data_IF_427715647388
#
_entry.id   IF_427715647388
#
_cell.length_a   1.000
_cell.length_b   1.000
_cell.length_c   1.000
_cell.angle_alpha   90.00
_cell.angle_beta   90.00
_cell.angle_gamma   90.00
#
_symmetry.space_group_name_H-M   'P 1'
#
loop_
_entity.id
_entity.type
_entity.pdbx_description
1 polymer ?
#
# COMPACT_ATOMS: atom_id res chain seq x y z
N UNK A 1 19.48 -3.11 5.95
CA UNK A 1 18.49 -2.01 5.41
C UNK A 1 18.61 -1.03 6.91
N UNK A 2 18.36 -1.33 7.89
CA UNK A 2 18.35 -0.84 9.23
C UNK A 2 19.23 -0.03 9.30
N UNK A 3 20.74 -0.20 9.36
CA UNK A 3 21.81 0.49 9.51
C UNK A 3 22.06 2.19 8.73
N UNK A 4 21.30 1.67 6.83
CA UNK A 4 21.87 2.43 6.01
C UNK A 4 20.25 3.66 6.03
N UNK A 5 19.32 3.51 6.65
CA UNK A 5 17.71 4.72 6.91
C UNK A 5 18.21 5.02 8.08
N UNK A 6 19.17 4.65 9.28
CA UNK A 6 19.73 5.29 10.67
C UNK A 6 21.16 6.20 10.37
N UNK A 7 21.89 6.19 9.16
CA UNK A 7 22.90 6.50 9.24
C UNK A 7 22.67 7.80 7.61
N UNK A 8 21.88 7.78 6.77
CA UNK A 8 21.15 8.27 5.61
C UNK A 8 20.03 8.56 5.77
N UNK A 9 19.42 9.39 6.46
CA UNK A 9 17.95 9.64 6.68
C UNK A 9 17.24 10.03 5.04
N UNK A 10 17.94 10.38 4.16
CA UNK A 10 17.41 10.72 3.28
C UNK A 10 17.39 9.80 1.63
N UNK A 11 17.80 8.23 2.03
CA UNK A 11 18.32 7.57 2.05
C UNK A 11 16.76 6.37 1.03
N UNK A 12 17.10 6.28 -0.42
CA UNK A 12 16.16 5.48 -1.11
C UNK A 12 16.88 4.15 -1.48
N UNK A 13 16.01 2.95 -1.09
CA UNK A 13 16.23 1.57 -1.25
C UNK A 13 15.26 0.77 -2.33
N UNK A 14 15.87 0.17 -3.13
CA UNK A 14 15.44 -0.61 -4.30
C UNK A 14 15.73 -1.84 -3.85
N UNK A 15 15.10 -2.79 -3.29
CA UNK A 15 15.18 -4.25 -3.02
C UNK A 15 14.64 -5.16 -4.03
N UNK A 16 15.23 -5.71 -4.71
CA UNK A 16 14.82 -6.87 -5.53
C UNK A 16 14.66 -7.92 -5.20
N UNK A 17 13.89 -8.77 -4.63
CA UNK A 17 13.89 -9.93 -3.95
C UNK A 17 13.24 -11.35 -5.00
N UNK A 18 13.93 -12.52 -4.99
CA UNK A 18 13.53 -13.37 -5.84
C UNK A 18 12.78 -14.83 -5.24
N UNK A 19 11.30 -14.05 -5.10
CA UNK A 19 9.96 -14.81 -4.54
C UNK A 19 10.20 -16.33 -5.09
N UNK A 20 9.73 -16.33 -6.04
CA UNK A 20 9.73 -17.53 -6.72
C UNK A 20 11.06 -18.67 -5.80
N UNK A 21 12.03 -18.01 -5.73
CA UNK A 21 12.83 -18.34 -5.33
C UNK A 21 13.04 -19.26 -4.00
N UNK A 22 12.65 -18.24 -3.30
CA UNK A 22 12.40 -18.34 -1.66
C UNK A 22 10.99 -19.52 -1.58
N UNK A 23 10.26 -19.55 -2.38
CA UNK A 23 9.13 -20.27 -2.12
C UNK A 23 9.56 -21.66 -2.47
N UNK A 24 10.33 -22.14 -3.17
CA UNK A 24 10.61 -23.38 -4.51
C UNK A 24 11.52 -24.18 -3.03
N UNK A 25 11.89 -23.24 -2.15
CA UNK A 25 13.19 -23.78 -0.82
C UNK A 25 12.82 -23.47 -0.01
N UNK A 26 11.56 -22.96 0.69
CA UNK A 26 11.43 -22.83 1.69
C UNK A 26 11.26 -23.82 2.60
N UNK A 27 11.64 -24.09 3.35
CA UNK A 27 12.00 -25.25 4.40
C UNK A 27 12.83 -25.16 5.77
N UNK A 28 12.94 -25.61 6.40
CA UNK A 28 12.88 -26.07 7.98
C UNK A 28 14.40 -25.95 7.74
N UNK A 29 15.18 -25.66 6.40
CA UNK A 29 16.65 -26.12 6.40
C UNK A 29 17.76 -25.05 6.60
N UNK A 30 19.01 -25.12 7.08
CA UNK A 30 19.91 -24.61 7.66
C UNK A 30 20.10 -22.62 6.64
N UNK A 31 19.97 -23.18 5.41
CA UNK A 31 20.31 -22.26 3.77
C UNK A 31 19.31 -20.81 4.11
N UNK A 32 17.83 -21.53 4.14
CA UNK A 32 16.58 -20.86 4.64
C UNK A 32 17.26 -20.05 6.05
N UNK A 33 17.16 -20.24 7.11
CA UNK A 33 17.41 -19.91 8.44
C UNK A 33 18.60 -18.73 8.38
N UNK A 34 19.82 -19.36 7.61
CA UNK A 34 21.04 -18.13 7.41
C UNK A 34 20.40 -17.51 6.09
N UNK A 35 19.53 -17.69 5.42
CA UNK A 35 19.12 -15.86 4.66
C UNK A 35 17.81 -15.30 5.36
N UNK A 36 17.37 -15.68 6.38
CA UNK A 36 16.73 -14.83 7.41
C UNK A 36 17.32 -14.26 8.44
N UNK A 37 17.75 -14.87 8.76
CA UNK A 37 19.28 -14.39 10.02
C UNK A 37 19.92 -13.24 9.67
N UNK A 38 20.18 -13.48 8.06
CA UNK A 38 21.39 -12.60 7.25
C UNK A 38 20.40 -10.92 7.19
N UNK A 39 18.67 -11.51 6.72
CA UNK A 39 17.65 -10.48 6.54
C UNK A 39 17.34 -9.72 7.90
N UNK A 40 17.87 -10.72 9.15
CA UNK A 40 17.09 -9.94 10.56
C UNK A 40 15.88 -10.35 10.87
N UNK A 41 15.67 -11.22 10.37
CA UNK A 41 14.25 -11.83 10.72
C UNK A 41 14.23 -13.06 10.76
N UNK A 42 15.00 -13.44 11.87
CA UNK A 42 15.10 -15.19 12.03
C UNK A 42 14.48 -15.77 12.87
N UNK A 43 12.79 -15.02 13.31
CA UNK A 43 11.51 -15.59 13.81
C UNK A 43 10.73 -15.44 13.04
N UNK A 44 10.23 -15.28 11.60
CA UNK A 44 9.56 -14.70 10.68
C UNK A 44 8.37 -15.27 11.04
N UNK A 45 8.27 -16.73 11.69
CA UNK A 45 6.81 -17.57 11.49
C UNK A 45 6.42 -17.88 12.96
N UNK A 46 6.65 -16.94 13.97
CA UNK A 46 6.45 -17.03 15.38
C UNK A 46 6.00 -18.53 15.89
N UNK A 47 7.28 -18.70 16.03
CA UNK A 47 8.01 -20.37 16.02
C UNK A 47 7.56 -21.27 15.44
N UNK A 48 6.75 -20.79 14.62
CA UNK A 48 6.01 -22.41 13.68
C UNK A 48 7.39 -22.60 12.64
N UNK A 49 7.52 -23.61 12.43
CA UNK A 49 8.18 -24.79 11.06
C UNK A 49 7.61 -23.90 9.47
N UNK A 50 8.53 -23.81 8.38
CA UNK A 50 7.89 -24.03 7.27
C UNK A 50 6.78 -25.07 7.08
N UNK A 51 7.31 -25.99 7.40
CA UNK A 51 6.43 -27.91 6.70
C UNK A 51 5.40 -27.32 8.05
N UNK A 52 5.35 -27.00 9.13
CA UNK A 52 4.25 -26.87 9.92
C UNK A 52 3.10 -25.57 9.18
N UNK A 53 3.14 -24.90 8.43
CA UNK A 53 2.26 -23.93 8.15
C UNK A 53 2.24 -24.59 6.79
N UNK A 54 2.74 -25.43 5.96
CA UNK A 54 2.09 -26.09 4.20
C UNK A 54 1.30 -26.91 5.11
N UNK A 55 1.67 -28.13 5.71
CA UNK A 55 0.91 -28.97 6.13
C UNK A 55 -0.89 -28.37 7.18
N UNK A 56 -0.74 -26.69 7.17
CA UNK A 56 -1.71 -26.53 8.06
C UNK A 56 -2.79 -25.43 7.34
N UNK A 57 -2.08 -24.73 6.46
CA UNK A 57 -2.45 -24.03 5.89
C UNK A 57 -2.74 -24.02 4.57
N UNK A 58 -4.19 -24.10 3.65
CA UNK A 58 -3.95 -24.08 2.61
C UNK A 58 -3.60 -23.07 1.36
N UNK A 59 -3.43 -21.94 2.55
CA UNK A 59 -2.96 -20.57 1.27
C UNK A 59 -1.71 -19.82 1.72
N UNK A 60 -0.95 -21.41 1.95
CA UNK A 60 0.46 -21.16 2.78
C UNK A 60 1.93 -20.13 2.27
N UNK A 61 1.31 -20.55 0.74
CA UNK A 61 1.92 -19.74 -0.28
C UNK A 61 1.71 -17.84 0.04
N UNK A 62 0.56 -17.63 0.61
CA UNK A 62 0.52 -16.35 0.21
C UNK A 62 0.74 -15.93 2.20
N UNK A 63 0.64 -16.73 3.01
CA UNK A 63 0.76 -16.66 4.29
C UNK A 63 2.42 -16.31 3.96
N UNK A 64 3.30 -17.50 3.63
CA UNK A 64 4.63 -17.09 4.04
C UNK A 64 5.18 -15.87 2.99
N UNK A 65 4.59 -15.44 2.25
CA UNK A 65 4.90 -14.30 1.38
C UNK A 65 3.91 -12.65 2.18
N UNK A 66 3.30 -13.08 2.53
CA UNK A 66 2.86 -11.85 3.05
C UNK A 66 3.26 -11.39 4.51
N UNK A 67 3.79 -12.62 5.56
CA UNK A 67 4.60 -12.29 6.55
C UNK A 67 6.18 -11.93 6.01
N UNK A 68 6.88 -12.47 4.57
CA UNK A 68 8.23 -11.93 4.76
C UNK A 68 7.87 -10.82 4.28
N UNK A 69 7.28 -10.29 3.40
CA UNK A 69 7.10 -9.23 2.89
C UNK A 69 6.96 -8.00 4.55
N UNK A 70 5.32 -8.06 5.30
CA UNK A 70 5.49 -7.26 6.73
C UNK A 70 7.04 -6.94 7.20
N UNK A 71 7.54 -8.39 7.33
CA UNK A 71 8.64 -8.57 8.35
C UNK A 71 9.76 -7.99 7.74
N UNK A 72 10.13 -7.70 6.32
CA UNK A 72 11.01 -7.03 5.72
C UNK A 72 11.42 -5.61 6.35
N UNK A 73 9.37 -5.39 5.44
CA UNK A 73 9.34 -4.22 5.97
C UNK A 73 9.67 -3.19 7.11
N UNK A 74 8.70 -4.02 8.22
CA UNK A 74 8.84 -3.55 9.68
C UNK A 74 10.61 -3.50 9.69
N UNK A 75 11.33 -4.17 9.75
CA UNK A 75 12.55 -4.20 10.07
C UNK A 75 13.73 -3.41 8.75
N UNK A 76 13.06 -2.81 8.25
CA UNK A 76 13.92 -2.34 7.09
C UNK A 76 14.52 -0.89 7.88
N UNK A 77 13.40 -0.50 8.57
CA UNK A 77 13.70 1.31 8.88
C UNK A 77 13.46 2.15 8.71
N UNK A 78 12.73 1.76 6.94
CA UNK A 78 11.84 2.72 6.25
C UNK A 78 10.60 3.29 6.86
N UNK A 79 10.02 4.05 6.84
CA UNK A 79 8.68 4.76 7.15
C UNK A 79 7.49 4.51 5.71
N UNK A 80 7.97 4.61 4.73
CA UNK A 80 7.38 4.33 3.67
C UNK A 80 7.95 3.54 2.53
N UNK A 81 7.27 2.83 1.69
CA UNK A 81 7.37 1.42 0.84
C UNK A 81 6.37 1.36 -0.01
N UNK A 82 7.07 0.96 -1.30
CA UNK A 82 5.86 0.46 -2.23
C UNK A 82 6.39 -0.46 -2.81
N UNK A 83 5.29 -1.85 -2.72
CA UNK A 83 5.75 -2.96 -3.16
C UNK A 83 4.80 -3.09 -4.25
N UNK A 84 5.93 -3.87 -5.43
CA UNK A 84 6.06 -4.01 -6.64
C UNK A 84 6.39 -5.40 -6.67
N UNK A 85 5.48 -6.08 -7.42
CA UNK A 85 5.58 -7.87 -8.07
C UNK A 85 5.64 -7.58 -9.52
N UNK A 86 6.69 -8.24 -9.51
CA UNK A 86 7.19 -8.85 -11.54
C UNK A 86 7.33 -9.63 -11.49
N UNK A 87 6.44 -9.87 -12.54
CA UNK A 87 6.18 -11.09 -13.22
C UNK A 87 6.77 -11.67 -14.62
N UNK A 88 7.57 -12.37 -15.10
CA UNK A 88 8.21 -12.74 -16.17
C UNK A 88 7.43 -13.49 -17.05
N UNK A 89 6.84 -12.58 -17.94
CA UNK A 89 5.70 -13.70 -18.87
C UNK A 89 5.94 -14.76 -19.51
N UNK A 90 7.63 -14.73 -20.23
CA UNK A 90 8.68 -15.38 -20.93
C UNK A 90 9.80 -16.09 -20.44
N UNK A 91 9.94 -15.69 -18.77
CA UNK A 91 10.98 -16.08 -18.08
C UNK A 91 10.97 -17.20 -16.37
N UNK A 92 12.21 -17.65 -16.21
CA UNK A 92 12.49 -18.07 -15.01
C UNK A 92 11.80 -16.91 -13.73
N UNK A 93 11.22 -17.21 -13.23
CA UNK A 93 10.79 -16.84 -11.55
C UNK A 93 10.20 -15.17 -11.61
N UNK A 94 9.67 -14.84 -10.54
CA UNK A 94 8.67 -14.09 -9.86
C UNK A 94 9.68 -13.25 -9.03
N UNK A 95 9.50 -11.90 -9.19
CA UNK A 95 10.43 -10.98 -7.96
C UNK A 95 9.59 -9.88 -7.56
N UNK A 96 9.69 -9.71 -6.03
CA UNK A 96 9.31 -8.25 -5.66
C UNK A 96 10.52 -7.22 -6.03
N UNK A 97 10.11 -6.14 -6.05
CA UNK A 97 10.81 -4.73 -6.33
C UNK A 97 10.02 -3.79 -4.98
N UNK A 98 10.66 -4.11 -3.97
CA UNK A 98 10.39 -2.99 -3.00
C UNK A 98 11.18 -1.43 -2.71
N UNK A 99 10.42 -0.80 -3.06
CA UNK A 99 11.07 0.30 -3.04
C UNK A 99 10.84 1.46 -1.19
N UNK A 100 11.95 1.68 -1.07
CA UNK A 100 11.76 1.80 0.60
C UNK A 100 11.98 3.28 0.83
N UNK A 101 11.81 4.23 1.22
CA UNK A 101 12.46 5.56 1.98
C UNK A 101 11.67 5.98 3.38
N UNK A 102 12.31 7.13 3.66
CA UNK A 102 12.00 7.86 4.80
C UNK A 102 10.85 9.13 4.82
N UNK A 103 10.38 9.34 3.56
CA UNK A 103 9.78 10.11 3.17
C UNK A 103 8.75 10.30 1.85
N UNK A 104 7.53 10.40 2.61
CA UNK A 104 6.48 9.68 1.76
C UNK A 104 6.34 10.52 0.11
N UNK A 105 6.90 11.52 -0.10
CA UNK A 105 7.63 12.09 -1.46
C UNK A 105 7.79 11.08 -2.97
N UNK A 106 9.18 10.53 -2.11
CA UNK A 106 9.73 10.00 -2.61
C UNK A 106 9.05 8.34 -2.85
N UNK A 107 8.24 7.98 -1.89
CA UNK A 107 6.56 6.72 -2.18
C UNK A 107 6.23 7.38 -3.46
N UNK A 108 5.40 8.47 -3.17
CA UNK A 108 4.70 9.06 -4.40
C UNK A 108 4.95 9.01 -5.55
N UNK A 109 6.54 9.42 -5.81
CA UNK A 109 7.32 9.50 -7.25
C UNK A 109 7.16 7.72 -7.48
N UNK A 110 7.37 6.83 -6.58
CA UNK A 110 7.86 5.34 -7.71
C UNK A 110 6.43 5.15 -7.73
N UNK A 111 5.42 5.60 -7.06
CA UNK A 111 3.73 5.14 -7.11
C UNK A 111 3.58 5.90 -8.42
N UNK A 112 3.64 7.50 -8.60
CA UNK A 112 3.46 7.80 -10.26
C UNK A 112 4.34 6.65 -11.33
N UNK A 113 5.54 6.64 -10.84
CA UNK A 113 5.96 5.38 -12.07
C UNK A 113 5.29 4.14 -12.04
N UNK A 114 5.06 3.55 -11.08
CA UNK A 114 3.93 2.46 -11.68
C UNK A 114 2.80 2.40 -12.69
N UNK A 115 1.85 3.76 -12.15
CA UNK A 115 1.00 4.38 -12.78
C UNK A 115 1.15 4.77 -14.59
N UNK A 116 2.23 5.47 -14.37
CA UNK A 116 2.89 5.70 -15.32
C UNK A 116 3.59 4.60 -16.19
N UNK A 117 3.67 3.84 -16.41
CA UNK A 117 3.77 2.73 -16.96
C UNK A 117 2.97 1.38 -16.66
N UNK A 118 1.76 1.95 -16.69
CA UNK A 118 0.49 0.69 -16.88
C UNK A 118 1.15 -0.78 -15.69
N UNK A 119 2.16 -0.75 -14.58
CA UNK A 119 2.86 -1.73 -14.48
C UNK A 119 1.82 -2.66 -13.47
N UNK A 120 2.01 -3.86 -14.13
CA UNK A 120 0.82 -5.21 -13.33
C UNK A 120 1.41 -5.58 -12.15
N UNK A 121 0.51 -5.49 -10.84
CA UNK A 121 0.91 -5.63 -9.76
C UNK A 121 -0.31 -6.42 -9.41
N UNK A 122 0.26 -8.04 -8.63
CA UNK A 122 -0.85 -9.38 -8.37
C UNK A 122 -0.84 -8.95 -6.78
N UNK A 123 -2.10 -8.24 -6.13
CA UNK A 123 -2.29 -8.78 -4.95
C UNK A 123 -4.08 -8.91 -4.37
N UNK A 124 -3.89 -9.70 -2.93
CA UNK A 124 -5.29 -9.72 -2.83
C UNK A 124 -5.95 -8.28 -1.47
N UNK A 125 -6.66 -8.01 -2.05
CA UNK A 125 -6.93 -6.73 -1.24
C UNK A 125 -7.82 -5.56 -2.23
N UNK A 126 -8.77 -4.62 -1.75
CA UNK A 126 -9.31 -3.19 -1.91
C UNK A 126 -8.57 -2.46 -2.77
N UNK A 127 -8.96 -1.73 -3.54
CA UNK A 127 -8.23 -0.57 -4.29
C UNK A 127 -8.19 0.72 -3.68
N UNK A 128 -8.02 0.90 -2.22
CA UNK A 128 -7.89 1.84 -1.01
C UNK A 128 -7.37 1.35 -0.26
N UNK A 129 -7.66 2.14 1.21
CA UNK A 129 -6.55 2.33 2.04
C UNK A 129 -6.41 0.81 2.76
N UNK A 130 -7.11 -0.26 2.35
CA UNK A 130 -6.56 -1.85 3.14
C UNK A 130 -5.90 -2.90 1.60
N UNK A 131 -5.46 -2.30 0.81
CA UNK A 131 -5.15 -2.97 -0.69
C UNK A 131 -3.94 -3.94 0.14
N UNK A 132 -3.54 -3.37 0.54
CA UNK A 132 -1.78 -4.52 1.43
C UNK A 132 -2.01 -5.00 2.00
N UNK A 133 -3.24 -5.61 2.79
CA UNK A 133 -3.33 -6.38 3.83
C UNK A 133 -2.91 -8.12 3.62
N UNK A 134 -3.00 -8.19 2.33
CA UNK A 134 -2.44 -9.38 1.62
C UNK A 134 -1.33 -9.30 0.28
N UNK A 135 -0.38 -9.38 0.76
CA UNK A 135 0.78 -9.06 -0.58
C UNK A 135 1.15 -10.47 -0.66
N UNK A 136 1.01 -11.23 -1.88
CA UNK A 136 1.78 -12.26 -2.55
C UNK A 136 1.11 -12.95 -3.65
N UNK A 137 1.31 -14.06 -4.11
CA UNK A 137 1.24 -14.72 -5.48
C UNK A 137 0.98 -16.16 -5.02
N UNK A 138 -0.06 -16.65 -5.09
CA UNK A 138 -0.27 -18.03 -5.22
C UNK A 138 -0.95 -18.80 -6.99
N UNK A 139 -0.24 -19.48 -7.64
CA UNK A 139 -0.66 -19.99 -8.95
C UNK A 139 -1.84 -20.94 -8.45
N UNK A 140 -2.46 -21.51 -7.80
CA UNK A 140 -3.38 -22.24 -7.36
C UNK A 140 -4.98 -21.18 -7.27
N UNK A 141 -4.38 -20.08 -6.46
CA UNK A 141 -5.99 -19.64 -6.39
C UNK A 141 -5.72 -18.68 -7.66
N UNK A 142 -4.69 -17.93 -8.18
CA UNK A 142 -4.59 -17.85 -9.79
C UNK A 142 -5.63 -18.32 -10.73
N UNK A 143 -5.75 -19.79 -10.97
CA UNK A 143 -6.30 -20.97 -11.36
C UNK A 143 -7.63 -20.98 -11.72
N UNK A 144 -8.09 -20.47 -10.10
CA UNK A 144 -9.34 -20.60 -9.86
C UNK A 144 -9.99 -19.14 -10.18
N UNK A 145 -9.54 -18.50 -10.01
CA UNK A 145 -9.89 -16.82 -10.62
C UNK A 145 -9.64 -16.81 -12.47
N UNK A 146 -9.03 -17.67 -12.29
CA UNK A 146 -9.18 -17.46 -14.20
C UNK A 146 -10.30 -17.90 -15.04
N UNK A 147 -11.35 -17.55 -13.89
CA UNK A 147 -12.71 -18.26 -14.41
C UNK A 147 -13.79 -16.87 -14.19
N UNK A 148 -13.18 -16.13 -13.01
CA UNK A 148 -13.83 -15.15 -12.22
C UNK A 148 -12.82 -13.94 -12.87
N UNK A 149 -12.83 -12.90 -13.43
CA UNK A 149 -11.84 -11.40 -13.67
C UNK A 149 -10.32 -11.79 -13.28
N UNK A 150 -9.57 -11.59 -13.82
CA UNK A 150 -8.49 -11.79 -13.37
C UNK A 150 -8.14 -10.35 -11.93
N UNK A 151 -8.09 -11.02 -11.06
CA UNK A 151 -7.88 -10.27 -9.70
C UNK A 151 -6.43 -9.77 -9.25
N UNK A 152 -6.03 -9.48 -10.56
CA UNK A 152 -4.69 -8.57 -11.34
C UNK A 152 -5.13 -6.89 -11.54
N UNK A 153 -4.14 -6.45 -10.25
CA UNK A 153 -4.20 -4.91 -10.37
C UNK A 153 -3.24 -4.61 -11.65
N UNK A 154 -3.97 -4.21 -12.65
CA UNK A 154 -2.99 -3.35 -13.11
C UNK A 154 -3.50 -1.83 -12.99
N UNK A 155 -2.38 -0.80 -12.82
CA UNK A 155 -1.80 0.39 -12.90
C UNK A 155 -2.85 1.31 -14.40
N UNK A 156 -3.93 0.61 -14.56
CA UNK A 156 -4.83 1.25 -15.72
C UNK A 156 -5.91 2.10 -15.50
N UNK A 157 -6.64 2.69 -16.37
CA UNK A 157 -7.49 3.75 -15.62
C UNK A 157 -9.00 2.70 -15.05
N UNK A 158 -8.87 1.49 -15.47
CA UNK A 158 -10.01 1.06 -14.24
C UNK A 158 -9.49 1.03 -12.90
N UNK A 159 -8.43 0.37 -13.10
CA UNK A 159 -7.91 0.33 -11.41
C UNK A 159 -7.62 2.04 -10.79
N UNK A 160 -7.58 3.00 -11.71
CA UNK A 160 -7.93 4.12 -10.91
C UNK A 160 -9.43 4.86 -10.28
N UNK A 161 -9.62 4.63 -11.56
CA UNK A 161 -11.52 4.17 -10.89
C UNK A 161 -11.78 4.30 -9.90
N UNK A 162 -11.28 3.00 -9.81
CA UNK A 162 -11.61 1.86 -8.52
C UNK A 162 -11.16 1.94 -7.25
N UNK A 163 -9.94 3.06 -7.83
CA UNK A 163 -9.26 3.60 -6.50
C UNK A 163 -9.57 4.75 -5.77
N UNK A 164 -10.39 5.61 -7.07
CA UNK A 164 -10.94 6.66 -6.63
C UNK A 164 -12.13 6.41 -5.95
N UNK A 165 -13.03 5.78 -6.11
CA UNK A 165 -14.14 5.09 -5.53
C UNK A 165 -14.05 4.93 -4.13
N UNK A 166 -12.82 3.75 -3.94
CA UNK A 166 -12.69 3.20 -2.22
C UNK A 166 -12.28 4.66 -1.83
N UNK A 167 -11.10 5.45 -2.21
CA UNK A 167 -10.83 6.51 -1.46
C UNK A 167 -11.80 7.51 -1.27
N UNK A 168 -13.05 7.86 -2.07
CA UNK A 168 -14.05 8.43 -1.49
C UNK A 168 -15.53 7.77 -0.70
N UNK A 169 -14.62 6.80 -0.20
CA UNK A 169 -15.84 6.08 0.86
C UNK A 169 -14.25 5.84 2.26
N UNK A 170 -13.31 5.89 2.35
CA UNK A 170 -12.63 5.80 3.13
C UNK A 170 -11.98 7.09 4.05
N UNK A 171 -11.62 7.90 3.07
CA UNK A 171 -11.00 9.57 3.43
C UNK A 171 -11.98 10.06 4.38
N UNK A 172 -13.18 10.13 3.67
CA UNK A 172 -14.60 10.77 5.46
C UNK A 172 -14.37 10.26 6.00
N UNK A 173 -14.25 8.66 6.31
CA UNK A 173 -14.14 8.02 7.35
C UNK A 173 -13.13 8.63 8.39
N UNK A 174 -11.59 8.54 7.72
CA UNK A 174 -10.66 9.28 8.61
C UNK A 174 -10.84 10.31 8.93
N UNK A 175 -11.28 11.75 8.01
CA UNK A 175 -11.82 12.72 8.47
C UNK A 175 -12.87 13.05 9.70
N UNK A 176 -13.68 12.23 9.58
CA UNK A 176 -14.81 12.64 10.36
C UNK A 176 -14.26 11.88 12.20
N UNK A 177 -13.59 11.04 11.97
CA UNK A 177 -13.03 10.39 13.50
C UNK A 177 -12.15 11.34 13.97
N UNK A 178 -11.74 12.66 13.58
CA UNK A 178 -10.83 13.61 13.91
C UNK A 178 -11.47 15.41 14.07
N UNK A 179 -12.16 15.84 14.89
CA UNK A 179 -13.01 16.73 15.15
C UNK A 179 -11.79 18.11 14.42
N UNK A 180 -10.64 17.88 14.32
CA UNK A 180 -9.80 18.70 13.78
C UNK A 180 -9.42 18.91 12.81
N UNK A 181 -10.25 18.11 12.29
CA UNK A 181 -9.70 17.63 10.27
C UNK A 181 -8.42 16.89 10.65
N UNK A 182 -7.87 17.11 9.60
CA UNK A 182 -6.22 16.17 9.14
C UNK A 182 -6.01 17.06 8.21
N UNK A 183 -4.35 17.37 7.98
CA UNK A 183 -3.80 17.42 6.62
C UNK A 183 -3.37 16.72 5.93
N UNK A 184 -3.63 17.22 4.28
CA UNK A 184 -3.53 16.51 3.65
C UNK A 184 -2.31 15.64 3.33
N UNK A 185 -1.60 16.51 4.09
CA UNK A 185 0.29 15.42 3.87
C UNK A 185 -0.09 14.80 5.02
N UNK A 186 -0.53 14.72 6.17
CA UNK A 186 -0.52 13.66 7.12
C UNK A 186 -1.14 12.33 6.97
N UNK A 187 -2.65 13.00 6.50
CA UNK A 187 -3.61 11.78 5.51
C UNK A 187 -2.62 10.74 4.42
N UNK A 188 -1.95 11.64 3.90
CA UNK A 188 -1.68 10.74 2.72
C UNK A 188 -0.37 9.97 3.32
N UNK A 189 0.50 10.93 4.26
CA UNK A 189 1.89 9.80 5.18
C UNK A 189 1.69 8.79 6.10
N UNK A 190 0.16 9.24 5.98
CA UNK A 190 0.00 7.87 7.47
C UNK A 190 -0.73 6.64 6.46
N UNK A 191 -1.50 7.06 5.49
CA UNK A 191 -2.03 6.08 4.27
C UNK A 191 -2.15 5.58 3.26
N UNK A 192 -0.26 5.98 2.98
CA UNK A 192 -0.18 5.56 1.47
C UNK A 192 0.55 4.31 1.33
N UNK A 193 1.40 4.06 2.28
CA UNK A 193 1.80 2.28 2.45
C UNK A 193 0.39 1.98 2.51
N UNK A 194 -0.80 1.07 2.10
CA UNK A 194 -1.80 0.72 2.39
C UNK A 194 -2.64 0.62 1.25
N UNK A 195 -2.23 1.75 0.37
CA UNK A 195 -3.02 2.07 -0.99
C UNK A 195 -2.21 2.08 -2.31
N UNK A 196 -2.63 1.76 -3.16
CA UNK A 196 -1.66 2.12 -4.61
C UNK A 196 -1.99 2.96 -5.09
N UNK A 197 -3.02 4.34 -4.30
CA UNK A 197 -2.62 5.39 -4.92
C UNK A 197 -1.62 6.51 -4.48
N UNK A 198 -1.58 7.31 -5.46
CA UNK A 198 -0.80 8.69 -6.01
C UNK A 198 -1.37 10.16 -4.76
N UNK A 199 -0.21 10.31 -4.51
CA UNK A 199 -1.24 11.74 -4.14
C UNK A 199 -2.11 12.45 -5.27
N UNK A 200 -2.00 12.51 -6.27
CA UNK A 200 -2.67 12.67 -7.86
C UNK A 200 -3.74 12.05 -7.36
N UNK A 201 -4.01 11.27 -6.61
CA UNK A 201 -4.98 10.06 -7.16
C UNK A 201 -6.10 10.30 -5.66
N UNK A 202 -5.28 10.78 -4.35
CA UNK A 202 -5.99 11.13 -3.28
C UNK A 202 -6.73 12.18 -4.03
N UNK A 203 -5.95 13.49 -4.63
CA UNK A 203 -6.61 14.89 -4.68
C UNK A 203 -7.90 15.00 -5.98
N UNK A 204 -8.04 14.25 -6.30
CA UNK A 204 -9.11 13.53 -7.38
C UNK A 204 -10.05 13.50 -6.46
N UNK A 205 -9.92 12.39 -5.46
CA UNK A 205 -10.83 11.59 -4.66
C UNK A 205 -11.35 13.07 -4.07
N UNK A 206 -10.50 13.50 -3.32
CA UNK A 206 -11.10 14.84 -2.40
C UNK A 206 -11.56 15.78 -3.22
N UNK A 207 -11.39 15.92 -4.40
CA UNK A 207 -11.92 16.69 -5.65
C UNK A 207 -13.55 16.34 -5.84
N UNK A 208 -13.44 15.26 -6.05
CA UNK A 208 -14.86 15.07 -5.64
C UNK A 208 -15.86 14.84 -4.44
N UNK A 209 -15.22 14.76 -3.30
CA UNK A 209 -15.70 14.52 -1.74
C UNK A 209 -16.39 16.39 -1.80
N UNK A 210 -15.52 17.18 -2.44
CA UNK A 210 -15.59 18.68 -2.24
C UNK A 210 -16.79 19.39 -3.14
N UNK A 211 -16.92 18.54 -4.38
CA UNK A 211 -17.97 18.85 -4.87
C UNK A 211 -18.97 18.49 -4.73
N UNK A 212 -19.27 17.49 -4.29
CA UNK A 212 -20.29 16.33 -3.29
C UNK A 212 -20.61 17.13 -2.23
N UNK A 213 -19.82 18.37 -1.22
CA UNK A 213 -20.01 18.87 -0.12
C UNK A 213 -19.73 17.77 1.13
N UNK A 214 -18.97 16.91 0.85
CA UNK A 214 -18.92 15.64 1.68
C UNK A 214 -17.99 15.92 2.53
N UNK A 215 -16.52 17.23 2.23
CA UNK A 215 -15.67 17.68 2.88
C UNK A 215 -15.23 19.10 2.79
N UNK A 216 -14.81 19.64 3.39
CA UNK A 216 -14.25 21.04 2.95
C UNK A 216 -12.25 21.27 3.25
N UNK A 217 -12.00 22.04 2.39
CA UNK A 217 -10.95 22.40 2.47
C UNK A 217 -10.13 23.57 2.85
N UNK A 218 -9.53 23.83 4.21
CA UNK A 218 -8.77 25.27 4.83
C UNK A 218 -7.43 25.65 4.53
N UNK A 219 -7.13 26.48 3.90
CA UNK A 219 -5.76 26.69 3.79
C UNK A 219 -5.03 27.12 5.20
N UNK A 220 -4.00 26.94 5.78
CA UNK A 220 -3.59 27.36 6.58
C UNK A 220 -2.96 28.66 6.50
N UNK A 221 -3.66 29.59 5.44
CA UNK A 221 -4.17 31.44 5.88
C UNK A 221 -5.40 31.02 6.11
N UNK A 222 -6.14 30.19 6.63
CA UNK A 222 -8.18 30.50 6.98
C UNK A 222 -8.94 30.03 6.07
N UNK A 223 -8.13 30.42 4.45
CA UNK A 223 -9.00 30.60 3.54
C UNK A 223 -9.75 29.24 2.88
N UNK A 224 -11.40 29.18 2.60
CA UNK A 224 -11.61 28.13 1.97
C UNK A 224 -10.95 27.68 0.82
N UNK A 225 -10.47 26.40 -0.01
CA UNK A 225 -10.22 26.03 -1.26
C UNK A 225 -11.40 25.73 -1.75
N UNK A 226 -11.59 26.23 -2.94
CA UNK A 226 -12.82 25.07 -3.72
C UNK A 226 -12.32 24.37 -4.85
N UNK A 227 -11.03 23.66 -4.88
CA UNK A 227 -10.57 23.02 -5.83
C UNK A 227 -9.70 22.33 -5.17
N UNK A 228 -9.30 20.60 -5.12
CA UNK A 228 -8.32 19.98 -4.97
C UNK A 228 -7.19 20.02 -5.58
N UNK A 229 -7.64 21.25 -6.92
CA UNK A 229 -5.97 20.68 -7.69
C UNK A 229 -4.28 21.50 -6.85
N UNK A 230 -5.04 21.97 -5.90
CA UNK A 230 -4.10 22.57 -5.84
C UNK A 230 -4.17 23.27 -3.88
N UNK A 231 -4.13 21.71 -3.36
CA UNK A 231 -3.71 21.55 -2.22
C UNK A 231 -2.80 21.45 -1.78
N UNK A 232 -2.01 21.78 -0.44
CA UNK A 232 -0.86 22.15 0.16
C UNK A 232 -0.52 21.07 0.79
N UNK A 233 0.48 20.04 1.57
CA UNK A 233 0.70 19.27 2.61
C UNK A 233 -0.01 20.07 3.53
N UNK A 234 -0.14 21.45 3.94
CA UNK A 234 -0.35 21.78 5.13
C UNK A 234 -1.86 22.36 5.11
N UNK A 235 -2.84 21.75 4.15
CA UNK A 235 -3.94 22.42 4.22
C UNK A 235 -4.87 21.11 4.66
N UNK A 236 -5.83 22.40 5.55
CA UNK A 236 -6.68 20.80 6.70
C UNK A 236 -8.14 20.53 5.53
N UNK A 237 -8.15 19.11 5.67
CA UNK A 237 -9.35 18.45 5.14
C UNK A 237 -9.90 18.49 6.47
N UNK A 238 -11.32 18.94 6.58
CA UNK A 238 -12.59 18.75 7.63
C UNK A 238 -14.05 18.06 6.94
N UNK A 239 -14.59 18.00 8.01
CA UNK A 239 -16.17 17.34 7.91
C UNK A 239 -17.01 18.58 7.72
N UNK A 240 -17.38 19.38 6.98
CA UNK A 240 -18.57 20.49 7.14
C UNK A 240 -19.35 20.59 7.85
N UNK A 241 -19.21 21.92 8.08
CA UNK A 241 -20.28 22.09 9.40
C UNK A 241 -21.13 21.40 9.69
N UNK A 242 -22.17 20.67 10.63
CA UNK A 242 -23.87 20.12 10.53
C UNK A 242 -24.17 20.87 10.21
N UNK A 243 -25.61 21.28 9.26
CA UNK A 243 -26.35 21.75 8.67
C UNK A 243 -27.49 21.18 10.12
N UNK A 244 -27.80 22.04 10.84
CA UNK A 244 -28.80 21.80 11.95
C UNK A 244 -29.78 21.20 11.15
N UNK A 245 -30.96 20.32 10.98
CA UNK A 245 -32.57 20.14 9.84
C UNK A 245 -32.96 20.75 11.59
N UNK A 246 -33.30 21.99 11.39
CA UNK A 246 -34.70 22.27 12.28
C UNK A 246 -35.84 21.49 11.58
N UNK A 247 -36.27 20.71 11.99
CA UNK A 247 -37.40 20.02 11.68
C UNK A 247 -38.35 21.03 12.60
N UNK A 248 -38.57 22.07 12.06
CA UNK A 248 -40.20 22.43 12.40
C UNK A 248 -41.31 21.86 12.67
N UNK A 249 -41.89 21.46 13.84
CA UNK A 249 -42.70 20.82 14.43
C UNK A 249 -44.24 21.45 14.42
#
# INVERSE_FOLDING_TARGET
>A
LRKIFAALPSAEVILTFGVDSFMNFASDGDQVKDLLNGLGIPDIFGGRSVEEIKASDRDWRLFLQSTLYRRLVENSGARHFTPFFIRNRGGHGDYWLIHMSQHHRARDVMTEVHWANNNYFIHYGGAGLDMFQMVGYDPVHDADYLQQSPLGFEFDDVARRASIAALNEHIPRRVYANDAGISFGELFATTCNSSPASARIYRQSIGTLLDEQALEIVGADGTKRRSSAQIKDSDQIMSPPQRTLFMAV
#
